data_IF_509975170253
#
_entry.id   IF_509975170253
#
_cell.length_a   1.000
_cell.length_b   1.000
_cell.length_c   1.000
_cell.angle_alpha   90.00
_cell.angle_beta   90.00
_cell.angle_gamma   90.00
#
_symmetry.space_group_name_H-M   'P 1'
#
loop_
_entity.id
_entity.type
_entity.pdbx_description
1 polymer ?
#
# COMPACT_ATOMS: atom_id res chain seq x y z
N UNK A 1 -22.91 -47.07 -22.67
CA UNK A 1 -22.65 -47.46 -20.95
C UNK A 1 -21.25 -47.44 -20.36
N UNK A 2 -20.97 -46.10 -19.59
CA UNK A 2 -19.72 -45.72 -19.13
C UNK A 2 -19.39 -44.99 -18.53
N UNK A 3 -19.60 -45.75 -17.14
CA UNK A 3 -19.57 -44.98 -15.91
C UNK A 3 -18.15 -44.59 -15.29
N UNK A 4 -17.35 -43.23 -16.16
CA UNK A 4 -16.38 -42.70 -15.54
C UNK A 4 -16.52 -41.72 -14.23
N UNK A 5 -15.96 -42.33 -13.23
CA UNK A 5 -15.68 -41.88 -11.87
C UNK A 5 -15.32 -41.01 -11.92
N UNK A 6 -15.49 -40.08 -11.22
CA UNK A 6 -14.86 -38.22 -11.02
C UNK A 6 -14.67 -38.71 -9.09
N UNK A 7 -13.13 -38.94 -9.09
CA UNK A 7 -11.92 -38.78 -8.23
C UNK A 7 -12.56 -37.66 -7.84
N UNK A 8 -13.01 -37.68 -6.67
CA UNK A 8 -13.06 -36.47 -5.11
C UNK A 8 -11.79 -36.86 -4.75
N UNK A 9 -10.94 -36.19 -4.88
CA UNK A 9 -9.81 -36.26 -3.94
C UNK A 9 -10.33 -34.79 -2.87
N UNK A 10 -10.79 -35.56 -1.71
CA UNK A 10 -11.13 -34.65 -0.57
C UNK A 10 -9.61 -34.58 0.11
N UNK A 11 -8.97 -33.96 0.17
CA UNK A 11 -7.99 -33.59 1.59
C UNK A 11 -8.48 -32.60 2.73
N UNK A 12 -9.23 -33.29 3.38
CA UNK A 12 -9.66 -32.43 4.94
C UNK A 12 -8.44 -32.20 5.66
N UNK A 13 -7.85 -30.95 6.17
CA UNK A 13 -6.87 -31.01 7.42
C UNK A 13 -7.34 -29.73 8.13
N UNK A 14 -7.52 -30.08 8.94
CA UNK A 14 -7.63 -28.89 10.20
C UNK A 14 -6.28 -28.15 10.57
N UNK A 15 -6.69 -26.46 10.04
CA UNK A 15 -5.14 -26.43 10.66
C UNK A 15 -4.96 -25.73 12.31
N UNK A 16 -4.06 -26.65 13.06
CA UNK A 16 -4.45 -26.49 14.70
C UNK A 16 -3.11 -25.23 14.90
N UNK A 17 -3.02 -24.57 15.48
CA UNK A 17 -2.18 -23.37 16.04
C UNK A 17 -1.10 -24.14 17.29
N UNK A 18 0.24 -24.25 16.31
CA UNK A 18 1.26 -25.06 16.83
C UNK A 18 2.28 -24.34 17.28
N UNK A 19 2.64 -24.96 18.28
CA UNK A 19 3.78 -24.21 19.56
C UNK A 19 5.00 -24.35 19.13
N UNK A 20 5.47 -24.38 17.25
CA UNK A 20 6.96 -24.31 16.78
C UNK A 20 7.23 -23.20 16.10
N UNK A 21 7.92 -22.70 16.12
CA UNK A 21 9.04 -21.72 15.55
C UNK A 21 9.66 -22.38 13.83
N UNK A 22 8.98 -22.10 12.76
CA UNK A 22 9.57 -23.23 11.41
C UNK A 22 8.07 -23.01 10.50
N UNK A 23 7.25 -23.35 10.85
CA UNK A 23 5.75 -23.33 9.60
C UNK A 23 5.63 -22.04 9.23
N UNK A 24 6.10 -21.86 7.69
CA UNK A 24 5.22 -20.54 7.26
C UNK A 24 4.47 -20.83 6.00
N UNK A 25 2.89 -20.79 6.08
CA UNK A 25 2.23 -20.80 4.93
C UNK A 25 2.29 -19.57 4.60
N UNK A 26 2.39 -19.38 3.07
CA UNK A 26 2.00 -18.29 2.21
C UNK A 26 0.77 -18.40 1.96
N UNK A 27 -0.22 -17.56 2.36
CA UNK A 27 -1.86 -17.70 1.62
C UNK A 27 -1.97 -17.17 0.69
N UNK A 28 -1.84 -17.99 -0.49
CA UNK A 28 -2.38 -17.39 -1.59
C UNK A 28 -4.11 -17.48 -2.09
N UNK A 29 -4.43 -16.15 -1.98
CA UNK A 29 -5.52 -15.99 -2.39
C UNK A 29 -5.97 -16.53 -4.11
N UNK A 30 -6.61 -17.66 -4.35
CA UNK A 30 -7.17 -17.98 -5.04
C UNK A 30 -8.07 -16.99 -6.09
N UNK A 31 -8.48 -16.05 -6.74
CA UNK A 31 -9.57 -15.30 -7.19
C UNK A 31 -10.04 -16.51 -8.40
N UNK A 32 -10.97 -17.64 -8.10
CA UNK A 32 -11.90 -18.43 -9.09
C UNK A 32 -12.01 -17.31 -9.91
N UNK A 33 -11.37 -17.01 -11.46
CA UNK A 33 -11.83 -16.98 -12.94
C UNK A 33 -12.40 -18.12 -13.42
N UNK A 34 -13.30 -18.20 -13.61
CA UNK A 34 -14.05 -19.05 -14.66
C UNK A 34 -13.26 -18.36 -15.91
N UNK A 35 -12.06 -18.98 -16.76
CA UNK A 35 -11.65 -18.65 -18.24
C UNK A 35 -12.10 -20.09 -18.64
N UNK A 36 -13.24 -20.01 -19.95
CA UNK A 36 -13.12 -21.14 -21.14
C UNK A 36 -12.42 -21.20 -21.90
N UNK A 37 -11.11 -21.35 -21.62
CA UNK A 37 -10.45 -21.49 -22.59
C UNK A 37 -10.41 -22.53 -23.58
N UNK A 38 -12.12 -22.90 -24.89
CA UNK A 38 -11.64 -23.20 -25.62
C UNK A 38 -12.46 -21.83 -26.82
N UNK A 39 -11.13 -21.33 -27.39
CA UNK A 39 -11.32 -20.91 -29.24
C UNK A 39 -10.46 -20.03 -29.26
N UNK A 40 -8.81 -20.70 -29.34
CA UNK A 40 -8.22 -19.79 -30.40
C UNK A 40 -7.03 -20.54 -30.95
N UNK A 41 -6.93 -21.49 -32.27
CA UNK A 41 -6.45 -21.30 -33.08
C UNK A 41 -7.05 -22.39 -34.21
N UNK A 42 -7.22 -21.42 -35.53
CA UNK A 42 -6.51 -21.08 -36.55
C UNK A 42 -7.40 -20.68 -37.61
N UNK A 43 -6.62 -20.21 -38.88
CA UNK A 43 -7.69 -18.76 -39.59
C UNK A 43 -7.31 -19.35 -40.86
N UNK A 44 -8.19 -18.43 -41.92
CA UNK A 44 -8.77 -18.30 -43.46
C UNK A 44 -10.32 -18.79 -43.51
N UNK A 45 -10.88 -17.58 -43.70
CA UNK A 45 -11.93 -17.05 -44.55
C UNK A 45 -12.39 -16.21 -45.04
N UNK A 46 -12.78 -15.74 -46.25
CA UNK A 46 -13.09 -13.84 -46.82
C UNK A 46 -14.25 -13.58 -45.94
N UNK A 47 -14.49 -12.27 -45.93
CA UNK A 47 -15.69 -11.65 -45.21
C UNK A 47 -16.95 -11.37 -46.21
N UNK A 48 -17.94 -11.87 -45.37
CA UNK A 48 -19.25 -11.45 -45.84
C UNK A 48 -19.53 -9.98 -45.18
N UNK A 49 -20.02 -9.18 -46.24
CA UNK A 49 -21.09 -7.98 -45.85
C UNK A 49 -22.39 -8.46 -46.75
N UNK A 50 -23.50 -7.26 -46.49
CA UNK A 50 -24.50 -7.07 -45.47
C UNK A 50 -25.94 -7.75 -45.89
N UNK A 51 -26.64 -7.72 -44.79
CA UNK A 51 -28.13 -7.35 -45.20
C UNK A 51 -28.90 -7.89 -43.88
N UNK A 52 -30.20 -6.79 -43.85
CA UNK A 52 -31.10 -6.94 -43.05
C UNK A 52 -31.71 -8.00 -41.65
N UNK A 53 -32.17 -7.29 -41.12
CA UNK A 53 -33.59 -7.11 -40.08
C UNK A 53 -33.53 -8.71 -39.19
N UNK A 54 -34.07 -7.96 -37.86
CA UNK A 54 -34.92 -8.47 -37.31
C UNK A 54 -34.95 -10.00 -36.27
N UNK A 55 -35.08 -10.17 -35.75
CA UNK A 55 -35.20 -10.74 -34.34
C UNK A 55 -35.20 -10.65 -33.08
N UNK A 56 -36.95 -10.12 -32.61
CA UNK A 56 -37.10 -9.78 -31.38
C UNK A 56 -37.12 -10.61 -30.39
N UNK A 57 -36.85 -10.39 -29.61
CA UNK A 57 -36.71 -11.00 -27.76
C UNK A 57 -37.54 -10.08 -27.04
N UNK A 58 -38.60 -10.94 -27.00
CA UNK A 58 -39.84 -10.43 -25.42
C UNK A 58 -39.39 -11.32 -24.18
N UNK A 59 -39.36 -11.01 -22.96
CA UNK A 59 -39.22 -11.27 -22.12
C UNK A 59 -38.76 -10.85 -20.87
N UNK A 60 -39.70 -9.85 -20.39
CA UNK A 60 -38.97 -8.72 -19.13
C UNK A 60 -39.82 -9.58 -17.92
N UNK A 61 -38.52 -9.88 -17.56
CA UNK A 61 -38.71 -10.60 -15.75
C UNK A 61 -38.37 -9.37 -14.77
N UNK A 62 -39.37 -8.85 -13.99
CA UNK A 62 -39.55 -8.05 -13.25
C UNK A 62 -38.70 -8.22 -11.86
N UNK A 63 -37.40 -7.61 -11.61
CA UNK A 63 -37.10 -7.83 -10.03
C UNK A 63 -38.13 -6.82 -9.28
N UNK A 64 -38.44 -7.50 -7.71
CA UNK A 64 -38.81 -6.54 -6.79
C UNK A 64 -37.57 -6.26 -5.82
N UNK A 65 -37.17 -4.86 -5.95
CA UNK A 65 -36.48 -4.37 -4.51
C UNK A 65 -36.91 -4.43 -3.34
N UNK A 66 -36.42 -5.23 -2.59
CA UNK A 66 -36.37 -4.94 -1.00
C UNK A 66 -35.63 -4.35 -0.40
N UNK A 67 -36.09 -3.12 -0.24
CA UNK A 67 -35.30 -2.32 0.72
C UNK A 67 -35.16 -2.30 2.01
N UNK A 68 -34.31 -2.61 2.41
CA UNK A 68 -33.49 -2.54 4.18
C UNK A 68 -33.05 -1.07 3.91
N UNK A 69 -33.51 -0.01 5.18
CA UNK A 69 -33.15 1.66 4.85
C UNK A 69 -31.93 1.51 5.43
N UNK A 70 -31.09 1.98 5.15
CA UNK A 70 -29.71 2.70 5.32
C UNK A 70 -28.93 3.22 4.13
N UNK A 71 -29.39 4.05 3.12
CA UNK A 71 -29.28 4.35 1.83
C UNK A 71 -28.75 5.79 2.00
N UNK A 72 -27.36 6.44 1.96
CA UNK A 72 -27.20 7.62 2.03
C UNK A 72 -27.97 8.28 0.36
N UNK A 73 -28.49 9.11 0.65
CA UNK A 73 -29.19 9.89 -0.37
C UNK A 73 -28.34 10.99 -1.07
N UNK A 74 -27.70 10.80 -2.09
CA UNK A 74 -26.56 11.33 -2.74
C UNK A 74 -27.81 12.74 -3.60
N UNK A 75 -28.30 13.88 -3.56
CA UNK A 75 -29.46 14.80 -3.90
C UNK A 75 -28.97 16.13 -4.10
N UNK A 76 -27.87 16.34 -4.88
CA UNK A 76 -27.83 17.94 -5.40
C UNK A 76 -26.59 18.67 -4.65
N UNK A 77 -25.19 19.14 -5.09
CA UNK A 77 -24.16 19.42 -5.07
C UNK A 77 -23.65 19.78 -4.08
N UNK A 78 -22.95 19.47 -3.42
CA UNK A 78 -21.82 20.23 -2.47
C UNK A 78 -20.72 19.74 -2.65
N UNK A 79 -19.46 20.06 -2.31
CA UNK A 79 -18.13 20.24 -2.42
C UNK A 79 -17.45 19.09 -1.06
N UNK A 80 -17.18 17.62 -1.10
CA UNK A 80 -16.93 16.92 -0.16
C UNK A 80 -15.22 17.11 0.03
N UNK A 81 -14.82 18.86 0.79
CA UNK A 81 -13.97 19.15 1.32
C UNK A 81 -13.85 18.35 3.04
N UNK A 82 -12.70 17.28 2.79
CA UNK A 82 -12.63 16.67 4.04
C UNK A 82 -13.16 15.92 4.96
N UNK A 83 -12.78 14.80 5.13
CA UNK A 83 -13.79 13.69 6.01
C UNK A 83 -14.39 14.13 7.13
N UNK A 84 -14.06 15.29 7.73
CA UNK A 84 -14.61 15.72 9.23
C UNK A 84 -15.37 16.41 8.76
N UNK A 85 -16.32 17.04 7.38
CA UNK A 85 -17.44 17.29 7.47
C UNK A 85 -18.54 16.80 6.65
N UNK A 86 -18.41 15.05 6.52
CA UNK A 86 -19.33 14.22 6.07
C UNK A 86 -19.99 13.90 7.29
N UNK A 87 -21.52 14.68 7.55
CA UNK A 87 -21.93 14.23 8.10
C UNK A 87 -21.98 12.29 8.98
N UNK A 88 -21.76 11.43 7.72
CA UNK A 88 -21.79 10.21 7.71
C UNK A 88 -20.67 9.42 8.36
N UNK A 89 -19.65 10.35 8.27
CA UNK A 89 -18.03 10.04 8.84
C UNK A 89 -18.30 10.75 10.36
N UNK A 90 -19.24 11.62 10.89
CA UNK A 90 -18.93 11.73 12.01
C UNK A 90 -20.10 11.02 12.54
N UNK A 91 -21.41 10.61 11.66
CA UNK A 91 -21.95 9.28 12.40
C UNK A 91 -21.46 8.39 12.88
N UNK A 92 -20.73 7.81 12.14
CA UNK A 92 -19.76 6.33 11.68
C UNK A 92 -19.35 6.57 13.39
N UNK A 93 -17.91 7.28 13.48
CA UNK A 93 -17.37 7.77 14.22
C UNK A 93 -17.97 7.87 15.23
N UNK A 94 -19.35 8.46 16.09
CA UNK A 94 -19.52 8.61 16.96
C UNK A 94 -20.27 7.08 17.68
N UNK A 95 -20.35 5.88 16.69
CA UNK A 95 -20.79 4.44 17.60
C UNK A 95 -19.37 3.64 18.07
N UNK A 96 -20.03 3.25 19.15
CA UNK A 96 -19.32 2.60 20.12
C UNK A 96 -18.28 1.22 19.65
N UNK A 97 -19.03 1.11 18.28
CA UNK A 97 -18.78 -0.53 17.71
C UNK A 97 -17.07 0.01 16.57
N UNK A 98 -16.84 1.05 16.20
CA UNK A 98 -15.80 1.89 15.34
C UNK A 98 -14.56 2.15 16.30
N UNK A 99 -15.00 2.78 17.16
CA UNK A 99 -13.77 2.70 18.71
C UNK A 99 -13.47 1.69 18.99
N UNK A 100 -14.01 0.99 19.27
CA UNK A 100 -13.29 -0.39 19.69
C UNK A 100 -12.41 -1.23 18.68
N UNK A 101 -13.17 -1.21 17.46
CA UNK A 101 -12.28 -1.57 15.84
C UNK A 101 -10.87 -0.99 16.16
N UNK A 102 -11.03 0.44 15.61
CA UNK A 102 -10.07 0.94 15.77
C UNK A 102 -8.86 0.59 17.28
N UNK A 103 -9.32 1.13 18.48
CA UNK A 103 -8.47 0.61 19.41
C UNK A 103 -8.06 -0.78 19.19
N UNK A 104 -8.42 -2.06 18.72
CA UNK A 104 -7.84 -3.47 18.62
C UNK A 104 -6.84 -3.62 17.47
N UNK A 105 -6.95 -2.65 16.34
CA UNK A 105 -6.65 -2.37 15.37
C UNK A 105 -4.98 -2.06 16.21
N UNK A 106 -5.14 -0.92 17.17
CA UNK A 106 -4.21 0.23 17.37
C UNK A 106 -3.23 -1.09 18.67
N UNK A 107 -3.86 -1.57 19.66
CA UNK A 107 -2.85 -2.12 20.08
C UNK A 107 -2.63 -3.20 19.50
N UNK A 108 -2.91 -4.04 18.37
CA UNK A 108 -1.95 -4.89 17.56
C UNK A 108 -1.08 -4.60 17.01
N UNK A 109 -1.05 -3.51 16.14
CA UNK A 109 0.23 -2.63 16.02
C UNK A 109 0.91 -2.58 16.93
N UNK A 110 0.58 -1.63 18.07
CA UNK A 110 1.41 -1.72 19.22
C UNK A 110 2.59 -3.19 19.55
N UNK A 111 1.49 -4.33 19.83
CA UNK A 111 2.32 -4.95 19.87
C UNK A 111 3.28 -5.79 18.88
N UNK A 112 2.91 -5.31 17.65
CA UNK A 112 3.60 -5.85 16.43
C UNK A 112 5.13 -5.41 16.22
N UNK A 113 4.72 -3.71 16.83
CA UNK A 113 5.82 -2.82 16.99
C UNK A 113 6.77 -3.24 17.78
N UNK A 114 6.28 -3.58 19.79
CA UNK A 114 6.77 -4.20 20.59
C UNK A 114 7.70 -5.29 20.09
N UNK A 115 7.35 -5.97 19.11
CA UNK A 115 7.44 -7.92 19.58
C UNK A 115 8.30 -8.38 18.11
N UNK A 116 8.51 -7.66 16.79
CA UNK A 116 8.08 -7.35 15.00
C UNK A 116 9.08 -8.87 15.41
N UNK A 117 10.09 -8.99 16.00
CA UNK A 117 11.21 -10.21 15.85
C UNK A 117 10.39 -11.14 16.16
N UNK A 118 9.52 -11.25 16.97
CA UNK A 118 8.85 -12.59 17.12
C UNK A 118 7.54 -13.31 16.17
N UNK A 119 7.50 -14.55 16.41
CA UNK A 119 6.30 -15.09 15.48
C UNK A 119 4.90 -14.41 16.06
N UNK A 120 4.17 -14.51 15.28
CA UNK A 120 2.80 -13.62 15.32
C UNK A 120 1.63 -14.32 14.83
N UNK A 121 0.73 -14.57 15.72
CA UNK A 121 -0.58 -15.09 15.53
C UNK A 121 -1.78 -14.37 15.25
N UNK A 122 -2.55 -14.47 14.15
CA UNK A 122 -3.82 -13.48 14.07
C UNK A 122 -4.67 -13.47 15.18
N UNK A 123 -5.13 -15.03 15.73
CA UNK A 123 -5.91 -15.02 16.60
C UNK A 123 -5.43 -14.66 17.68
N UNK A 124 -4.27 -14.35 18.24
CA UNK A 124 -4.03 -13.65 19.50
C UNK A 124 -4.17 -12.24 19.39
N UNK A 125 -3.86 -11.45 17.99
CA UNK A 125 -4.19 -10.07 17.80
C UNK A 125 -5.98 -9.77 17.68
N UNK A 126 -6.98 -10.44 17.30
CA UNK A 126 -7.96 -10.67 17.02
C UNK A 126 -8.75 -10.76 18.35
N UNK A 127 -8.46 -11.56 19.78
CA UNK A 127 -9.29 -11.87 20.50
C UNK A 127 -8.60 -10.68 21.53
N UNK A 128 -7.41 -9.89 21.20
CA UNK A 128 -7.38 -8.32 21.86
C UNK A 128 -8.44 -7.54 21.90
N UNK A 129 -9.41 -7.66 20.68
CA UNK A 129 -10.68 -6.87 20.44
C UNK A 129 -11.74 -7.62 20.45
N UNK A 130 -11.72 -8.82 20.40
CA UNK A 130 -12.96 -9.15 21.13
C UNK A 130 -13.86 -9.74 19.35
N UNK A 131 -12.53 -9.96 18.59
CA UNK A 131 -12.84 -9.79 16.54
C UNK A 131 -12.61 -11.63 16.44
N UNK A 132 -13.56 -11.94 15.85
CA UNK A 132 -13.05 -13.18 15.16
C UNK A 132 -11.96 -12.72 13.89
N UNK A 133 -11.01 -13.50 13.69
CA UNK A 133 -9.92 -13.19 12.86
C UNK A 133 -10.30 -13.20 11.29
N UNK A 134 -10.99 -13.71 10.88
CA UNK A 134 -11.55 -12.96 9.34
C UNK A 134 -12.02 -11.66 9.73
N UNK A 135 -12.80 -11.03 10.35
CA UNK A 135 -13.70 -9.86 10.75
C UNK A 135 -12.42 -8.72 10.90
N UNK A 136 -11.60 -9.37 12.22
CA UNK A 136 -10.09 -8.62 12.25
C UNK A 136 -9.00 -7.98 11.15
N UNK A 137 -8.39 -8.96 10.22
CA UNK A 137 -8.41 -9.17 9.28
C UNK A 137 -8.90 -7.95 8.09
N UNK A 138 -10.61 -7.75 7.66
CA UNK A 138 -10.68 -6.72 7.34
C UNK A 138 -10.59 -5.62 7.55
N UNK A 139 -11.15 -5.49 9.20
CA UNK A 139 -10.87 -4.09 9.59
C UNK A 139 -9.38 -3.62 9.69
N UNK A 140 -8.21 -4.39 9.84
CA UNK A 140 -7.29 -4.19 10.12
C UNK A 140 -6.47 -3.18 8.47
N UNK A 141 -7.13 -4.24 7.61
CA UNK A 141 -6.82 -3.56 6.25
C UNK A 141 -7.83 -2.35 5.89
N UNK A 142 -9.09 -2.05 6.44
CA UNK A 142 -9.59 -1.11 6.31
C UNK A 142 -9.10 0.38 7.08
N UNK A 143 -8.44 0.09 8.50
CA UNK A 143 -7.61 0.86 9.42
C UNK A 143 -6.29 1.36 8.88
N UNK A 144 -5.08 0.08 7.98
CA UNK A 144 -3.94 0.88 8.38
C UNK A 144 -3.80 0.55 6.48
N UNK A 145 -5.28 0.19 5.94
CA UNK A 145 -4.31 -0.10 4.11
C UNK A 145 -4.03 -1.15 3.76
N UNK A 146 -3.54 -1.83 4.68
CA UNK A 146 -2.75 -3.30 4.90
C UNK A 146 -3.11 -4.61 5.65
N UNK A 147 -2.60 -5.54 4.87
CA UNK A 147 -3.07 -6.93 5.98
C UNK A 147 -1.85 -6.86 6.86
N UNK A 148 -2.37 -7.48 8.02
CA UNK A 148 -1.60 -7.96 9.23
C UNK A 148 -0.02 -8.27 8.75
N UNK A 149 -0.14 -9.19 7.84
CA UNK A 149 1.13 -10.05 7.50
C UNK A 149 1.73 -9.18 6.87
N UNK A 150 1.55 -8.33 5.89
CA UNK A 150 2.19 -7.18 5.16
C UNK A 150 2.67 -6.06 6.11
N UNK A 151 1.87 -5.61 7.15
CA UNK A 151 2.45 -4.61 8.15
C UNK A 151 2.92 -4.74 9.00
N UNK A 152 3.45 -6.03 9.44
CA UNK A 152 4.21 -6.77 10.36
C UNK A 152 5.62 -6.68 9.08
N UNK A 153 5.67 -7.51 8.17
CA UNK A 153 6.81 -7.12 7.39
C UNK A 153 6.98 -6.11 7.06
N UNK A 154 6.79 -4.78 6.81
CA UNK A 154 6.86 -3.60 6.67
C UNK A 154 7.59 -3.02 7.99
N UNK A 155 7.34 -3.47 9.32
CA UNK A 155 7.96 -3.00 10.20
C UNK A 155 9.64 -3.44 10.59
N UNK A 156 9.55 -5.19 10.11
CA UNK A 156 10.73 -6.19 10.20
C UNK A 156 11.39 -5.17 9.30
N UNK A 157 11.17 -4.73 7.70
CA UNK A 157 12.34 -4.21 7.33
C UNK A 157 12.39 -2.97 7.14
N UNK A 158 11.39 -1.84 8.26
CA UNK A 158 12.07 -1.00 8.29
C UNK A 158 12.63 -0.56 9.62
N UNK A 159 13.03 -1.98 10.41
CA UNK A 159 14.11 -1.95 11.47
C UNK A 159 15.36 -2.51 10.91
N UNK A 160 15.67 -3.46 9.51
CA UNK A 160 16.69 -3.84 9.22
C UNK A 160 17.26 -2.81 8.61
N UNK A 161 16.60 -1.75 7.88
CA UNK A 161 17.25 -0.12 7.19
C UNK A 161 17.64 0.14 8.51
N UNK A 162 17.23 0.39 9.24
CA UNK A 162 17.81 1.23 10.49
C UNK A 162 19.13 -0.18 10.87
N UNK A 163 18.93 -0.97 11.47
CA UNK A 163 20.27 -1.80 11.55
C UNK A 163 21.28 -1.68 10.67
N UNK A 164 21.10 -1.73 9.13
CA UNK A 164 21.64 -1.89 8.24
C UNK A 164 22.40 -0.12 8.04
N UNK A 165 22.28 1.09 8.46
CA UNK A 165 22.91 1.98 8.58
C UNK A 165 23.30 1.95 9.73
N UNK A 166 22.52 1.69 10.96
CA UNK A 166 23.27 1.95 12.54
C UNK A 166 24.21 1.09 12.95
N UNK A 167 24.66 -0.09 12.61
CA UNK A 167 25.69 -1.09 12.97
C UNK A 167 26.08 -1.63 11.92
N UNK A 168 27.17 -2.03 12.27
CA UNK A 168 28.29 -2.86 11.37
C UNK A 168 27.64 -4.26 10.90
N UNK A 169 26.56 -4.61 11.56
CA UNK A 169 26.10 -6.24 11.36
C UNK A 169 26.08 -6.90 10.42
N UNK A 170 26.53 -8.31 10.21
CA UNK A 170 26.35 -8.82 8.89
C UNK A 170 24.60 -9.03 8.67
N UNK A 171 24.43 -8.79 7.29
CA UNK A 171 23.50 -9.03 6.56
C UNK A 171 22.49 -10.09 7.17
N UNK A 172 23.66 -11.79 7.57
CA UNK A 172 22.77 -12.23 7.71
C UNK A 172 21.90 -12.67 9.00
N UNK A 173 22.90 -11.76 10.29
CA UNK A 173 22.69 -11.54 11.34
C UNK A 173 21.31 -10.82 11.90
N UNK A 174 21.53 -9.49 10.89
CA UNK A 174 20.02 -8.52 10.87
C UNK A 174 18.82 -9.52 10.28
N UNK A 175 19.20 -10.62 9.42
CA UNK A 175 17.69 -11.18 8.82
C UNK A 175 17.38 -11.83 10.33
N UNK A 176 18.20 -12.51 10.98
CA UNK A 176 17.67 -13.14 12.20
C UNK A 176 16.74 -12.30 13.39
N UNK A 177 17.84 -11.14 13.19
CA UNK A 177 17.30 -10.43 14.51
C UNK A 177 16.09 -9.30 14.15
N UNK A 178 15.74 -9.43 13.19
CA UNK A 178 14.66 -8.64 12.36
C UNK A 178 13.60 -10.01 12.44
N UNK A 179 13.35 -11.32 12.93
CA UNK A 179 12.48 -12.35 12.34
C UNK A 179 12.14 -13.26 11.34
N UNK A 180 13.59 -13.49 10.69
CA UNK A 180 13.32 -13.82 9.20
C UNK A 180 14.20 -15.16 9.40
N UNK A 181 13.90 -16.49 9.52
CA UNK A 181 14.16 -17.88 9.40
C UNK A 181 15.09 -17.92 8.68
N UNK A 182 15.54 -17.31 7.38
CA UNK A 182 16.35 -17.57 6.74
C UNK A 182 16.65 -16.35 5.46
N UNK A 183 17.64 -16.04 5.59
CA UNK A 183 18.38 -14.59 4.63
C UNK A 183 17.91 -14.92 3.03
N UNK A 184 17.50 -15.83 2.43
CA UNK A 184 16.97 -15.57 1.39
C UNK A 184 15.67 -15.05 1.31
N UNK A 185 14.74 -15.35 2.31
CA UNK A 185 13.54 -14.66 2.69
C UNK A 185 13.52 -13.06 2.79
N UNK A 186 14.54 -12.75 3.47
CA UNK A 186 14.81 -11.60 4.36
C UNK A 186 15.18 -10.34 2.84
N UNK A 187 16.03 -11.35 2.46
CA UNK A 187 16.87 -10.14 0.91
C UNK A 187 15.35 -10.60 -0.13
N UNK A 188 14.64 -11.64 -0.45
CA UNK A 188 13.87 -11.22 -1.51
C UNK A 188 12.98 -10.21 -0.82
N UNK A 189 12.40 -10.21 0.37
CA UNK A 189 11.30 -9.22 0.77
C UNK A 189 11.92 -7.68 0.63
N UNK A 190 12.83 -7.77 1.60
CA UNK A 190 13.73 -6.16 1.46
C UNK A 190 14.13 -5.48 0.14
N UNK A 191 14.38 -6.43 -0.73
CA UNK A 191 14.59 -6.01 -1.82
C UNK A 191 13.12 -5.63 -2.65
N UNK A 192 12.17 -6.54 -2.78
CA UNK A 192 11.09 -6.16 -3.14
C UNK A 192 10.38 -4.59 -2.19
N UNK A 193 10.56 -4.81 -0.99
CA UNK A 193 9.98 -3.50 -0.15
C UNK A 193 10.95 -1.96 -0.27
N UNK A 194 12.19 -1.94 -0.63
CA UNK A 194 12.46 -1.04 -0.32
C UNK A 194 13.22 -0.35 -1.41
N UNK A 195 13.34 -1.45 -2.84
CA UNK A 195 13.57 -0.85 -4.31
C UNK A 195 15.28 -1.78 -4.44
N UNK A 196 16.50 -2.13 -3.70
CA UNK A 196 17.37 -2.53 -3.68
C UNK A 196 17.50 -3.67 -2.36
N UNK A 197 18.84 -4.44 -2.84
CA UNK A 197 19.13 -5.52 -2.25
C UNK A 197 19.88 -5.12 -1.10
N UNK A 198 20.01 -5.50 0.17
CA UNK A 198 20.69 -4.89 1.46
C UNK A 198 21.99 -4.78 1.77
N UNK A 199 22.55 -5.10 1.10
CA UNK A 199 23.73 -4.72 0.06
C UNK A 199 24.05 -3.61 -0.55
N UNK A 200 23.53 -3.59 -1.39
CA UNK A 200 23.05 -2.60 -2.08
C UNK A 200 22.63 -1.14 -1.41
N UNK A 201 21.94 -1.36 -0.75
CA UNK A 201 21.21 -0.03 0.29
C UNK A 201 22.67 0.58 1.11
N UNK A 202 23.22 -0.72 1.70
CA UNK A 202 24.18 -0.38 2.74
C UNK A 202 25.58 0.63 2.02
N UNK A 203 25.47 0.25 0.79
CA UNK A 203 26.38 1.15 -0.20
C UNK A 203 26.04 2.58 -0.13
N UNK A 204 24.74 2.44 -0.48
CA UNK A 204 23.87 3.71 -1.13
C UNK A 204 24.21 4.80 0.04
N UNK A 205 23.35 4.28 0.99
CA UNK A 205 24.03 4.62 2.56
C UNK A 205 25.04 5.48 2.75
N UNK A 206 26.23 4.60 3.01
CA UNK A 206 27.46 5.02 3.31
C UNK A 206 28.14 5.90 2.07
N UNK A 207 28.19 6.23 0.90
CA UNK A 207 27.70 7.16 0.32
C UNK A 207 27.22 8.86 0.33
N UNK A 208 25.99 8.28 0.40
CA UNK A 208 25.34 9.42 0.54
C UNK A 208 24.48 9.85 1.49
N UNK A 209 24.34 8.96 2.80
CA UNK A 209 23.76 8.86 4.14
C UNK A 209 23.62 10.02 5.06
N UNK A 210 25.23 11.31 4.94
CA UNK A 210 25.56 12.54 5.43
C UNK A 210 25.06 13.63 4.60
N UNK A 211 24.52 13.35 3.19
CA UNK A 211 23.90 14.33 2.73
C UNK A 211 22.33 14.89 2.98
N UNK A 212 22.19 16.10 3.24
CA UNK A 212 21.11 17.32 3.53
C UNK A 212 20.17 16.71 2.61
N UNK A 213 18.82 16.27 2.78
CA UNK A 213 17.31 16.07 2.41
C UNK A 213 17.34 17.73 1.33
N UNK A 214 17.80 18.64 1.39
CA UNK A 214 17.98 19.94 0.74
C UNK A 214 18.80 19.54 -0.36
N UNK A 215 19.45 19.35 -0.48
CA UNK A 215 20.64 18.77 -1.36
C UNK A 215 19.61 17.21 -2.31
N UNK A 216 19.04 16.21 -1.84
CA UNK A 216 18.86 15.21 -2.46
C UNK A 216 17.78 16.26 -3.32
N UNK A 217 16.44 16.50 -2.33
CA UNK A 217 15.18 17.16 -2.93
C UNK A 217 15.73 18.19 -4.16
N UNK A 218 16.66 18.56 -3.71
CA UNK A 218 16.59 19.80 -5.44
C UNK A 218 17.41 19.02 -6.16
N UNK A 219 18.27 18.08 -6.07
CA UNK A 219 18.87 16.92 -7.63
C UNK A 219 17.39 16.29 -8.01
N UNK A 220 16.74 15.58 -7.17
CA UNK A 220 15.64 14.93 -7.53
C UNK A 220 14.09 16.06 -8.33
N UNK A 221 14.24 17.18 -8.13
CA UNK A 221 13.40 18.01 -8.41
C UNK A 221 13.60 18.69 -9.67
N UNK A 222 15.27 18.65 -10.04
CA UNK A 222 15.57 19.07 -11.57
C UNK A 222 15.56 17.80 -12.38
N UNK A 223 15.49 16.30 -12.28
CA UNK A 223 15.21 15.03 -13.30
C UNK A 223 13.38 15.86 -13.53
N UNK A 224 12.75 16.35 -12.62
CA UNK A 224 11.39 16.28 -12.80
C UNK A 224 11.44 17.68 -14.13
N UNK A 225 10.82 17.17 -15.20
CA UNK A 225 10.37 17.22 -16.32
C UNK A 225 9.40 16.59 -17.18
N UNK A 226 8.35 17.23 -16.59
CA UNK A 226 6.82 16.98 -16.80
C UNK A 226 6.46 16.73 -18.12
N UNK A 227 6.17 15.73 -18.61
CA UNK A 227 5.55 15.42 -19.48
C UNK A 227 4.21 15.39 -18.74
N UNK A 228 3.36 16.29 -19.72
CA UNK A 228 1.59 16.15 -19.51
C UNK A 228 1.19 14.76 -20.67
N UNK A 229 0.42 14.38 -19.77
CA UNK A 229 -0.18 14.73 -18.99
C UNK A 229 -0.18 14.77 -17.06
N UNK A 230 -0.19 15.43 -16.19
CA UNK A 230 -0.11 15.35 -14.71
C UNK A 230 -1.32 15.91 -13.83
N UNK A 231 -1.37 15.00 -12.85
CA UNK A 231 -2.08 15.40 -11.53
C UNK A 231 -1.18 16.12 -10.80
N UNK A 232 -2.15 17.48 -10.04
CA UNK A 232 -1.74 17.79 -9.77
C UNK A 232 -1.70 18.10 -7.62
N UNK A 233 -1.08 18.15 -7.16
CA UNK A 233 -1.22 17.79 -5.67
C UNK A 233 -0.75 19.06 -4.63
N UNK A 234 -1.75 19.52 -3.49
CA UNK A 234 -1.75 20.34 -3.05
C UNK A 234 -1.36 20.10 -1.90
N UNK A 235 -0.01 20.46 -0.73
CA UNK A 235 0.24 19.54 0.20
C UNK A 235 0.53 20.77 1.35
N UNK A 236 -0.32 21.29 2.05
CA UNK A 236 -0.64 21.91 3.48
C UNK A 236 0.29 21.90 4.26
N UNK A 237 1.34 22.49 4.86
CA UNK A 237 2.47 22.23 5.82
C UNK A 237 3.84 21.82 5.11
N UNK A 238 3.54 21.81 3.79
CA UNK A 238 4.83 21.42 3.33
C UNK A 238 5.87 22.96 2.81
N UNK A 239 5.65 23.95 2.96
CA UNK A 239 6.11 24.91 2.74
C UNK A 239 7.67 24.87 3.75
N UNK A 240 8.51 25.13 2.85
CA UNK A 240 10.32 24.96 3.44
C UNK A 240 10.54 23.74 4.04
N UNK A 241 9.70 22.56 3.46
CA UNK A 241 9.97 21.30 3.20
C UNK A 241 10.26 20.53 2.06
N UNK A 242 11.37 19.32 1.75
CA UNK A 242 11.37 18.53 1.24
C UNK A 242 10.02 17.68 0.78
N UNK A 243 9.41 17.87 -0.06
CA UNK A 243 7.78 17.12 -0.54
C UNK A 243 8.48 16.22 -1.40
N UNK A 244 8.02 14.86 -1.16
CA UNK A 244 7.85 13.41 -1.83
C UNK A 244 6.68 13.30 -2.45
N UNK A 245 6.28 13.49 -3.67
CA UNK A 245 4.40 12.63 -3.62
C UNK A 245 4.38 11.36 -4.49
N UNK A 246 3.98 10.40 -4.44
CA UNK A 246 4.10 9.43 -5.15
C UNK A 246 2.64 8.61 -5.32
N UNK A 247 2.32 7.75 -6.59
CA UNK A 247 1.14 7.30 -6.82
C UNK A 247 1.49 5.68 -6.37
N UNK A 248 0.83 4.93 -5.63
CA UNK A 248 1.98 3.68 -5.31
C UNK A 248 0.64 2.73 -5.60
N UNK A 249 0.82 1.45 -6.19
CA UNK A 249 -0.38 0.56 -6.35
C UNK A 249 -0.67 -0.52 -5.42
N UNK A 250 -0.42 -0.09 -4.07
CA UNK A 250 -1.16 -0.70 -2.68
C UNK A 250 -0.84 0.28 -1.73
N UNK A 251 -1.68 -0.28 -0.33
CA UNK A 251 -1.76 0.46 0.72
C UNK A 251 -0.55 0.94 1.71
N UNK A 252 0.58 -0.45 1.42
CA UNK A 252 1.82 0.00 1.93
C UNK A 252 2.61 0.39 0.70
N UNK A 253 3.57 1.88 1.14
CA UNK A 253 4.26 2.55 0.51
C UNK A 253 5.25 1.46 0.18
N UNK A 254 5.81 0.81 -0.98
CA UNK A 254 6.85 -0.47 -1.19
C UNK A 254 6.98 -0.04 -2.72
N UNK A 255 8.35 -0.18 -2.60
CA UNK A 255 9.20 -0.22 -3.72
C UNK A 255 8.74 0.98 -4.86
N UNK A 256 9.98 0.89 -6.06
CA UNK A 256 9.60 2.54 -6.64
C UNK A 256 7.69 2.62 -6.71
N UNK A 257 6.94 4.00 -6.39
CA UNK A 257 6.00 4.43 -7.20
C UNK A 257 6.10 4.18 -8.90
N UNK A 258 4.63 4.00 -8.61
CA UNK A 258 3.98 4.17 -10.41
C UNK A 258 4.49 5.13 -11.01
N UNK A 259 4.35 6.44 -10.64
CA UNK A 259 4.58 8.03 -10.54
C UNK A 259 4.73 8.26 -9.24
N UNK A 260 6.03 9.34 -9.30
CA UNK A 260 6.46 10.33 -8.38
C UNK A 260 7.21 11.60 -8.37
N UNK A 261 7.15 12.28 -7.64
CA UNK A 261 7.61 13.56 -7.84
C UNK A 261 8.11 14.29 -6.87
N UNK A 262 9.15 15.33 -6.68
CA UNK A 262 9.44 16.13 -5.55
C UNK A 262 9.84 17.43 -5.94
N UNK A 263 9.23 18.29 -4.59
CA UNK A 263 9.25 19.75 -4.83
C UNK A 263 9.72 20.11 -3.71
N UNK A 264 10.51 21.18 -3.86
CA UNK A 264 11.27 21.44 -2.60
C UNK A 264 10.97 23.29 -2.61
N UNK A 265 10.45 23.49 -0.94
CA UNK A 265 9.83 25.00 -0.59
C UNK A 265 8.79 25.06 -1.10
N UNK A 266 7.91 24.13 -1.47
CA UNK A 266 6.53 25.09 -2.33
C UNK A 266 5.36 23.68 -1.96
N UNK A 267 4.42 24.48 -1.27
CA UNK A 267 3.33 23.50 -1.22
C UNK A 267 2.59 22.51 -2.55
N UNK A 268 3.13 22.79 -3.78
CA UNK A 268 2.26 22.46 -5.22
C UNK A 268 3.22 21.15 -5.93
N UNK A 269 2.90 20.24 -6.28
CA UNK A 269 3.67 19.36 -6.67
C UNK A 269 2.97 18.70 -7.92
N UNK A 270 3.65 18.26 -9.22
CA UNK A 270 2.89 18.16 -10.34
C UNK A 270 3.59 16.20 -10.77
N UNK A 271 2.75 15.53 -10.55
CA UNK A 271 3.17 13.53 -10.77
C UNK A 271 2.70 13.71 -11.86
N UNK A 272 3.82 13.18 -12.89
CA UNK A 272 3.00 12.73 -14.19
C UNK A 272 2.25 11.20 -14.21
N UNK A 273 1.19 11.33 -14.85
CA UNK A 273 0.71 10.07 -14.83
C UNK A 273 1.04 9.10 -15.29
N UNK A 274 1.14 7.95 -14.68
CA UNK A 274 2.23 6.73 -15.08
C UNK A 274 0.92 5.50 -15.97
N UNK A 275 -0.07 6.18 -16.70
CA UNK A 275 -1.62 5.85 -17.33
C UNK A 275 -3.05 5.46 -16.66
N UNK A 276 -3.80 4.63 -16.57
CA UNK A 276 -4.69 4.49 -16.54
C UNK A 276 -5.17 3.19 -15.11
N UNK A 277 -5.63 3.63 -13.83
CA UNK A 277 -5.49 2.81 -12.62
C UNK A 277 -6.02 3.24 -11.95
N UNK A 278 -5.63 2.69 -10.41
CA UNK A 278 -6.26 2.73 -9.45
C UNK A 278 -5.22 2.72 -8.41
N UNK A 279 -4.58 4.02 -7.62
CA UNK A 279 -3.30 4.16 -6.87
C UNK A 279 -3.57 4.92 -5.74
N UNK A 280 -2.77 4.37 -4.77
CA UNK A 280 -3.06 5.10 -3.33
C UNK A 280 -1.84 6.66 -3.42
N UNK A 281 -2.15 7.42 -3.14
CA UNK A 281 -1.62 8.74 -3.45
C UNK A 281 -1.03 8.84 -2.25
N UNK A 282 0.36 9.09 -1.72
CA UNK A 282 1.05 9.13 -0.33
C UNK A 282 1.87 10.72 -1.00
N UNK A 283 1.85 11.28 0.33
CA UNK A 283 3.00 12.48 0.05
C UNK A 283 3.46 12.48 1.37
N UNK A 284 4.98 12.94 1.63
CA UNK A 284 6.44 12.82 2.52
C UNK A 284 6.97 13.94 2.42
N UNK A 285 6.75 14.78 3.68
CA UNK A 285 7.10 16.05 3.80
C UNK A 285 8.44 15.69 4.85
N UNK A 286 9.97 15.82 4.39
CA UNK A 286 11.16 15.96 5.21
C UNK A 286 11.41 17.19 5.59
N UNK A 287 12.33 17.40 6.94
CA UNK A 287 12.88 18.40 7.03
C UNK A 287 14.19 18.41 6.32
N UNK A 288 14.39 19.66 5.76
CA UNK A 288 15.60 19.98 4.58
C UNK A 288 17.05 19.74 5.01
N UNK A 289 17.55 19.71 6.40
CA UNK A 289 18.24 19.87 6.78
C UNK A 289 18.45 18.47 8.10
N UNK A 290 17.58 17.79 7.38
CA UNK A 290 17.78 16.06 8.13
C UNK A 290 18.35 15.32 7.24
N UNK A 291 19.37 14.34 7.59
CA UNK A 291 20.32 13.78 6.10
C UNK A 291 19.43 12.59 6.04
N UNK A 292 19.77 12.12 5.08
CA UNK A 292 19.32 10.63 4.24
C UNK A 292 19.49 9.82 5.38
N UNK A 293 20.54 9.32 6.24
CA UNK A 293 20.59 8.53 6.96
C UNK A 293 19.59 8.38 7.82
N UNK A 294 19.36 9.70 8.84
CA UNK A 294 18.33 9.77 9.44
C UNK A 294 17.08 9.54 9.39
N UNK A 295 16.54 10.02 8.21
CA UNK A 295 15.24 9.92 7.54
C UNK A 295 14.74 8.53 7.38
N UNK A 296 15.90 7.63 6.74
CA UNK A 296 15.48 6.38 6.52
C UNK A 296 15.86 5.30 7.48
N UNK A 297 16.98 5.94 8.75
CA UNK A 297 16.94 5.10 9.67
C UNK A 297 15.83 5.31 11.05
N UNK A 298 14.48 5.67 10.60
CA UNK A 298 13.65 6.29 11.55
C UNK A 298 12.18 5.23 11.21
N UNK A 299 12.18 3.85 12.03
CA UNK A 299 11.10 3.27 11.74
C UNK A 299 9.60 4.25 12.13
N UNK A 300 9.37 5.02 13.46
CA UNK A 300 8.69 5.62 14.09
C UNK A 300 8.18 6.39 12.96
N UNK A 301 9.03 7.30 12.33
CA UNK A 301 8.60 8.29 11.17
C UNK A 301 8.96 9.66 11.79
N UNK A 302 9.94 9.77 13.12
CA UNK A 302 10.08 10.91 13.85
C UNK A 302 10.98 12.41 12.91
N UNK A 303 11.37 11.70 11.74
CA UNK A 303 11.62 12.39 10.84
C UNK A 303 11.16 13.06 9.50
N UNK A 304 9.97 12.49 9.55
CA UNK A 304 8.89 12.74 8.56
C UNK A 304 7.89 13.28 8.98
N UNK A 305 7.11 13.78 8.08
CA UNK A 305 5.38 14.00 7.98
C UNK A 305 5.19 13.37 6.85
N UNK A 306 3.77 13.22 6.82
CA UNK A 306 2.94 12.09 5.85
C UNK A 306 1.92 12.39 5.83
N UNK A 307 1.16 12.58 4.35
CA UNK A 307 -0.23 12.77 4.10
C UNK A 307 -0.55 11.92 2.70
N UNK A 308 -1.76 11.31 3.32
CA UNK A 308 -2.51 10.45 2.10
C UNK A 308 -3.50 10.54 2.10
N UNK A 309 -4.69 9.98 0.79
CA UNK A 309 -5.89 10.27 0.76
C UNK A 309 -6.29 8.92 1.29
N UNK A 310 -7.77 8.91 1.77
CA UNK A 310 -7.99 7.56 2.55
C UNK A 310 -8.36 6.76 1.64
N UNK A 311 -8.65 6.84 0.70
CA UNK A 311 -8.88 6.28 -0.94
C UNK A 311 -8.15 6.08 -2.19
N UNK A 312 -7.93 5.26 -2.86
CA UNK A 312 -7.42 5.29 -3.99
C UNK A 312 -7.61 6.40 -5.05
N UNK A 313 -6.77 7.42 -5.79
CA UNK A 313 -6.69 8.33 -6.78
C UNK A 313 -7.29 6.76 -8.03
N UNK A 314 -8.20 7.61 -9.18
CA UNK A 314 -8.43 6.77 -9.95
C UNK A 314 -7.79 7.73 -11.24
N UNK A 315 -6.83 6.78 -12.09
CA UNK A 315 -6.20 8.21 -13.06
C UNK A 315 -6.74 7.04 -14.11
N UNK A 316 -7.44 8.41 -15.03
CA UNK A 316 -7.93 8.17 -16.55
C UNK A 316 -7.37 8.65 -17.38
N UNK A 317 -7.69 8.70 -18.52
CA UNK A 317 -6.60 9.17 -20.00
C UNK A 317 -6.49 10.72 -19.69
N UNK A 318 -7.59 11.44 -19.47
CA UNK A 318 -7.35 13.10 -19.68
C UNK A 318 -7.31 13.95 -17.92
N UNK A 319 -6.71 13.01 -17.32
CA UNK A 319 -7.05 13.45 -15.61
C UNK A 319 -6.00 14.63 -15.17
N UNK A 320 -6.56 16.26 -15.39
CA UNK A 320 -6.04 17.59 -14.63
C UNK A 320 -6.98 17.58 -13.32
N UNK A 321 -6.91 16.51 -12.44
CA UNK A 321 -7.34 16.47 -11.24
C UNK A 321 -6.68 16.90 -10.69
N UNK A 322 -6.81 17.97 -9.05
CA UNK A 322 -6.34 18.68 -8.38
C UNK A 322 -6.77 17.63 -7.06
N UNK A 323 -5.89 17.63 -6.27
CA UNK A 323 -5.80 16.59 -5.22
C UNK A 323 -4.97 17.87 -3.94
N UNK A 324 -5.88 17.84 -2.65
CA UNK A 324 -5.30 18.85 -1.15
C UNK A 324 -5.34 17.81 -0.35
N UNK A 325 -4.16 17.80 0.19
CA UNK A 325 -3.47 16.85 1.36
C UNK A 325 -3.20 17.93 2.25
N UNK A 326 -2.86 17.10 3.61
CA UNK A 326 -2.04 18.19 4.80
C UNK A 326 -1.39 16.88 5.20
N UNK A 327 -0.16 17.66 5.82
CA UNK A 327 0.91 16.95 6.24
C UNK A 327 0.33 16.78 8.01
N UNK A 328 0.57 15.76 8.35
CA UNK A 328 0.72 15.58 10.05
C UNK A 328 1.60 14.75 10.30
N UNK A 329 1.99 14.64 11.46
CA UNK A 329 2.81 13.21 12.19
C UNK A 329 2.24 12.03 11.56
N UNK A 330 3.50 10.73 11.59
CA UNK A 330 2.58 9.64 10.84
C UNK A 330 2.27 9.20 12.54
N UNK A 331 0.88 8.54 12.47
CA UNK A 331 0.08 7.59 13.25
C UNK A 331 0.46 6.11 13.78
N UNK A 332 0.49 5.92 15.07
CA UNK A 332 0.69 4.42 15.29
C UNK A 332 0.10 3.38 13.75
N UNK A 333 -1.27 3.31 13.36
CA UNK A 333 -1.70 2.58 12.44
C UNK A 333 -1.27 3.00 11.06
N UNK A 334 -0.50 3.93 10.76
CA UNK A 334 -0.03 4.35 9.20
C UNK A 334 0.93 2.90 9.05
N UNK A 335 0.67 2.80 7.66
CA UNK A 335 1.60 1.70 7.10
C UNK A 335 3.39 2.30 7.35
N UNK A 336 4.35 1.30 7.92
CA UNK A 336 5.75 1.85 7.72
C UNK A 336 6.09 2.20 6.04
N UNK A 337 6.52 3.40 5.48
CA UNK A 337 7.52 3.85 4.89
C UNK A 337 8.48 3.18 4.71
N UNK A 338 8.59 2.30 3.61
CA UNK A 338 9.80 1.22 3.34
C UNK A 338 10.89 1.58 2.35
N UNK A 339 9.89 2.33 1.35
CA UNK A 339 10.78 2.82 0.08
C UNK A 339 12.09 3.77 0.47
N UNK A 340 13.00 3.59 -0.39
CA UNK A 340 14.12 4.66 0.28
C UNK A 340 14.04 6.09 -0.78
N UNK A 341 12.92 6.52 -0.39
CA UNK A 341 12.79 7.70 -1.67
C UNK A 341 13.81 8.48 -1.79
N UNK A 342 14.75 8.75 -0.80
CA UNK A 342 15.76 9.56 -0.92
C UNK A 342 16.79 9.14 -1.65
N UNK A 343 17.22 7.66 -1.79
CA UNK A 343 18.36 6.77 -2.45
C UNK A 343 17.92 7.25 -3.90
N UNK A 344 16.99 7.47 -4.43
CA UNK A 344 16.17 7.04 -6.20
C UNK A 344 17.11 8.25 -6.84
N UNK A 345 17.55 9.62 -6.05
CA UNK A 345 18.04 10.93 -6.76
C UNK A 345 19.93 10.51 -6.85
N UNK A 346 19.98 8.95 -6.09
CA UNK A 346 21.81 9.20 -6.24
C UNK A 346 22.10 8.04 -7.37
N UNK A 347 21.13 7.28 -7.57
CA UNK A 347 21.29 6.75 -8.78
C UNK A 347 21.20 7.80 -10.13
N UNK A 348 20.96 8.39 -10.49
CA UNK A 348 20.63 9.00 -11.35
C UNK A 348 21.86 9.97 -11.84
N UNK A 349 22.84 10.12 -11.16
CA UNK A 349 24.23 10.83 -10.75
C UNK A 349 25.94 9.94 -11.27
N UNK A 350 25.26 8.67 -11.93
CA UNK A 350 26.41 8.68 -12.94
C UNK A 350 26.25 8.40 -14.08
#
# INVERSE_FOLDING_TARGET
MGRGARRHVSVRETAVCGRRPGDYILVSIEASATHDLRSLRRPGGPPPRPGSSDFRSTGAARWRRHSSRGGCHAGAGAECGSPDRCGAARACLAQPDIARRFAAVARAVQRMRRDFANPHCLADHAQAGMLSPFHFHRVFRMVTAATPGRFLAAIRIAEAQRLLIRTSMRVTDIAVAVGYASLSSFTTQFTRLVGFTPRTFRSLVAAAGETPMSIVGRRLAQSNTPSQPTLTVTVSGAAGRVLFAGLFAGGIPQGLPAAGAVAVGTEAVAIPLPGPGSFELLSVGFDPESSVADVLADPEGRHRLVAALPHPVRVAHDNNSMYHLRLRRPQLTDPPIVVALPLLGVLDAD
#
